data_IF_436241509731
#
_entry.id   IF_436241509731
#
_cell.length_a   1.000
_cell.length_b   1.000
_cell.length_c   1.000
_cell.angle_alpha   90.00
_cell.angle_beta   90.00
_cell.angle_gamma   90.00
#
_symmetry.space_group_name_H-M   'P 1'
#
loop_
_entity.id
_entity.type
_entity.pdbx_description
1 polymer ?
#
# COMPACT_ATOMS: atom_id res chain seq x y z
N UNK A 1 24.49 -12.59 2.48
CA UNK A 1 23.00 -12.56 2.42
C UNK A 1 23.00 -11.05 2.55
N UNK A 2 22.86 -10.53 3.79
CA UNK A 2 23.09 -8.92 3.71
C UNK A 2 23.74 -7.97 2.98
N UNK A 3 25.08 -8.47 3.24
CA UNK A 3 25.98 -7.42 2.53
C UNK A 3 25.48 -7.37 1.00
N UNK A 4 25.04 -7.96 0.25
CA UNK A 4 24.26 -8.07 -1.03
C UNK A 4 23.38 -7.13 -0.93
N UNK A 5 21.96 -7.11 -0.15
CA UNK A 5 20.97 -6.53 -0.05
C UNK A 5 21.06 -5.23 0.36
N UNK A 6 22.10 -4.84 1.15
CA UNK A 6 22.64 -3.43 1.41
C UNK A 6 23.49 -3.23 0.00
N UNK A 7 24.05 -3.76 -0.69
CA UNK A 7 24.81 -2.64 -1.95
C UNK A 7 23.40 -2.96 -2.85
N UNK A 8 22.27 -3.93 -2.83
CA UNK A 8 21.17 -3.74 -4.25
C UNK A 8 20.18 -2.27 -3.44
N UNK A 9 20.16 -1.91 -2.44
CA UNK A 9 19.02 -0.88 -1.96
C UNK A 9 20.17 0.16 -2.45
N UNK A 10 21.47 0.86 -2.33
CA UNK A 10 22.39 1.28 -2.63
C UNK A 10 22.65 1.71 -4.08
N UNK A 11 22.68 0.60 -4.77
CA UNK A 11 22.72 0.74 -6.31
C UNK A 11 21.69 1.49 -7.09
N UNK A 12 20.23 0.61 -6.76
CA UNK A 12 19.00 1.30 -7.07
C UNK A 12 19.00 2.81 -6.40
N UNK A 13 19.02 3.20 -5.09
CA UNK A 13 18.85 4.50 -4.99
C UNK A 13 19.86 5.68 -5.37
N UNK A 14 20.68 4.78 -5.22
CA UNK A 14 22.36 5.73 -6.24
C UNK A 14 21.66 6.01 -7.37
N UNK A 15 21.33 5.00 -8.30
CA UNK A 15 20.47 5.36 -9.43
C UNK A 15 19.36 6.66 -9.27
N UNK A 16 18.76 6.16 -8.63
CA UNK A 16 16.76 7.44 -8.78
C UNK A 16 17.95 8.34 -8.34
N UNK A 17 18.61 9.11 -7.43
CA UNK A 17 19.26 10.25 -6.83
C UNK A 17 20.43 10.73 -7.89
N UNK A 18 20.74 9.68 -8.75
CA UNK A 18 21.63 10.55 -9.64
C UNK A 18 20.64 10.77 -10.72
N UNK A 19 19.99 10.31 -11.12
CA UNK A 19 18.93 10.41 -12.38
C UNK A 19 17.90 11.29 -11.88
N UNK A 20 17.66 12.79 -11.08
CA UNK A 20 17.30 13.72 -10.63
C UNK A 20 15.95 12.90 -10.32
N UNK A 21 15.71 12.01 -9.39
CA UNK A 21 14.63 11.49 -8.87
C UNK A 21 14.02 10.07 -9.61
N UNK A 22 14.50 10.06 -10.94
CA UNK A 22 14.08 9.14 -11.77
C UNK A 22 14.55 8.12 -11.96
N UNK A 23 13.63 7.10 -12.27
CA UNK A 23 14.45 5.59 -12.36
C UNK A 23 14.16 5.54 -13.72
N UNK A 24 15.48 5.39 -14.39
CA UNK A 24 15.81 5.48 -15.95
C UNK A 24 16.11 3.92 -16.21
N UNK A 25 15.65 3.45 -17.43
CA UNK A 25 15.23 2.66 -18.09
C UNK A 25 16.49 2.01 -18.81
N UNK A 26 16.59 0.77 -19.42
CA UNK A 26 17.64 0.21 -20.40
C UNK A 26 17.72 0.83 -21.45
N UNK A 27 16.73 1.96 -21.89
CA UNK A 27 16.62 2.94 -22.97
C UNK A 27 16.91 4.42 -22.82
N UNK A 28 17.13 4.25 -21.68
CA UNK A 28 17.91 5.89 -21.10
C UNK A 28 16.81 7.02 -20.64
N UNK A 29 15.52 6.36 -20.70
CA UNK A 29 14.19 7.05 -20.58
C UNK A 29 14.01 6.86 -19.39
N UNK A 30 12.86 7.60 -18.73
CA UNK A 30 12.33 6.89 -17.07
C UNK A 30 11.29 6.25 -17.32
N UNK A 31 10.85 5.79 -16.26
CA UNK A 31 9.70 4.22 -16.53
C UNK A 31 9.10 5.19 -16.29
N UNK A 32 7.66 4.49 -16.31
CA UNK A 32 6.45 5.27 -16.61
C UNK A 32 6.08 5.72 -15.00
N UNK A 33 6.19 4.80 -13.90
CA UNK A 33 5.52 5.16 -12.57
C UNK A 33 7.08 5.34 -11.58
N UNK A 34 8.20 5.15 -12.05
CA UNK A 34 9.80 5.33 -11.44
C UNK A 34 10.14 6.77 -11.48
N UNK A 35 8.75 7.68 -10.52
CA UNK A 35 9.11 9.34 -11.08
C UNK A 35 8.28 10.22 -9.49
N UNK A 36 9.87 10.23 -9.17
CA UNK A 36 9.79 11.10 -7.78
C UNK A 36 9.91 12.28 -8.15
N UNK A 37 10.42 12.65 -8.73
CA UNK A 37 11.32 14.39 -9.35
C UNK A 37 9.67 15.47 -8.85
N UNK A 38 9.93 16.52 -8.28
CA UNK A 38 9.79 17.19 -8.03
C UNK A 38 8.67 17.99 -9.00
N UNK A 39 9.15 18.44 -9.82
CA UNK A 39 8.80 18.70 -11.35
C UNK A 39 7.24 17.96 -11.98
N UNK A 40 7.49 16.97 -11.59
CA UNK A 40 6.20 16.00 -11.94
C UNK A 40 5.31 15.30 -10.45
N UNK A 41 6.03 15.28 -9.66
CA UNK A 41 5.01 15.16 -7.85
C UNK A 41 4.16 16.37 -7.65
N UNK A 42 4.85 17.88 -7.96
CA UNK A 42 4.09 18.60 -7.19
C UNK A 42 3.52 19.88 -8.40
N UNK A 43 3.74 18.99 -9.70
CA UNK A 43 2.69 19.22 -10.78
C UNK A 43 1.22 18.49 -10.70
N UNK A 44 1.00 17.54 -9.82
CA UNK A 44 0.13 17.32 -9.56
C UNK A 44 -0.93 17.77 -8.69
N UNK A 45 -2.19 18.03 -8.84
CA UNK A 45 -3.11 18.95 -7.95
C UNK A 45 -3.19 17.80 -6.38
N UNK A 46 -3.21 18.97 -5.28
CA UNK A 46 -3.06 18.06 -4.02
C UNK A 46 -4.12 16.89 -3.51
N UNK A 47 -4.95 16.92 -4.18
CA UNK A 47 -6.08 15.64 -4.32
C UNK A 47 -5.73 14.40 -5.07
N UNK A 48 -4.59 14.39 -5.42
CA UNK A 48 -4.37 13.56 -6.55
C UNK A 48 -3.57 12.43 -5.84
N UNK A 49 -4.16 11.33 -5.44
CA UNK A 49 -3.31 10.27 -4.38
C UNK A 49 -1.95 10.11 -5.07
N UNK A 50 -1.35 10.02 -6.67
CA UNK A 50 -0.15 9.90 -7.01
C UNK A 50 0.93 11.00 -6.10
N UNK A 51 0.03 12.27 -6.12
CA UNK A 51 1.31 13.17 -5.23
C UNK A 51 1.80 12.59 -3.93
N UNK A 52 0.88 12.36 -3.02
CA UNK A 52 1.03 11.69 -1.60
C UNK A 52 1.66 10.48 -1.57
N UNK A 53 1.25 9.41 -2.58
CA UNK A 53 2.16 8.13 -2.98
C UNK A 53 3.50 8.43 -2.93
N UNK A 54 3.86 8.84 -4.20
CA UNK A 54 5.15 9.42 -4.71
C UNK A 54 6.55 10.00 -3.63
N UNK A 55 5.40 11.17 -3.11
CA UNK A 55 6.24 11.97 -1.58
C UNK A 55 6.29 10.58 -0.23
N UNK A 56 5.49 10.15 -0.15
CA UNK A 56 5.51 8.71 1.18
C UNK A 56 6.95 7.42 0.83
N UNK A 57 6.45 7.31 -0.55
CA UNK A 57 7.63 6.43 -1.44
C UNK A 57 8.98 6.60 -1.29
N UNK A 58 9.41 7.86 -1.93
CA UNK A 58 10.48 8.27 -1.90
C UNK A 58 11.41 8.55 -0.44
N UNK A 59 10.64 9.34 0.17
CA UNK A 59 11.36 9.18 1.41
C UNK A 59 11.36 8.29 2.44
N UNK A 60 10.28 7.20 2.28
CA UNK A 60 10.69 5.73 2.70
C UNK A 60 12.07 4.97 2.45
N UNK A 61 11.85 5.33 0.75
CA UNK A 61 13.39 4.66 0.26
C UNK A 61 14.38 4.86 0.69
N UNK A 62 14.14 6.38 0.49
CA UNK A 62 15.58 7.33 1.18
C UNK A 62 16.04 7.03 2.37
N UNK A 63 15.00 6.99 2.96
CA UNK A 63 15.51 6.89 4.47
C UNK A 63 15.72 5.22 4.98
N UNK A 64 15.41 4.27 4.06
CA UNK A 64 15.91 3.08 4.09
C UNK A 64 17.15 2.69 3.50
N UNK A 65 17.85 3.72 2.64
CA UNK A 65 19.09 3.67 2.08
C UNK A 65 19.54 4.53 3.07
N UNK A 66 19.81 5.38 3.42
CA UNK A 66 19.86 6.08 4.32
C UNK A 66 20.53 4.92 5.81
N UNK A 67 19.50 4.40 6.34
CA UNK A 67 19.51 3.37 7.72
C UNK A 67 20.53 2.07 7.57
N UNK A 68 20.76 1.75 6.15
CA UNK A 68 21.21 0.23 5.80
C UNK A 68 22.82 1.01 5.29
N UNK A 69 23.38 2.00 5.17
CA UNK A 69 24.28 2.89 4.10
C UNK A 69 24.79 3.33 5.03
N UNK A 70 24.45 4.13 5.75
CA UNK A 70 25.00 5.30 6.69
C UNK A 70 25.12 6.91 5.59
N UNK A 71 24.75 6.44 4.38
CA UNK A 71 25.45 7.57 3.42
C UNK A 71 24.72 8.97 3.67
N UNK A 72 25.37 9.58 3.89
CA UNK A 72 24.54 11.29 4.09
C UNK A 72 23.45 11.63 2.89
N UNK A 73 24.40 11.45 1.46
CA UNK A 73 23.69 12.07 0.51
C UNK A 73 22.08 11.48 0.03
N UNK A 74 21.63 10.51 0.65
CA UNK A 74 19.98 9.87 0.77
C UNK A 74 19.37 10.43 2.32
N UNK A 75 20.06 11.22 3.58
CA UNK A 75 19.37 11.51 4.80
C UNK A 75 19.34 13.28 3.51
N UNK A 76 20.19 13.57 3.18
CA UNK A 76 20.34 15.41 2.69
C UNK A 76 19.45 15.62 1.95
N UNK A 77 19.21 14.50 0.59
CA UNK A 77 18.10 14.42 -0.39
C UNK A 77 16.72 14.14 0.22
N UNK A 78 16.21 13.68 1.52
CA UNK A 78 15.19 12.97 1.70
C UNK A 78 14.64 14.83 2.50
N UNK A 79 15.56 15.29 3.03
CA UNK A 79 15.37 16.45 4.08
C UNK A 79 15.13 17.57 2.85
N UNK A 80 16.01 17.98 1.70
CA UNK A 80 16.02 19.19 0.72
C UNK A 80 14.74 18.65 0.36
N UNK A 81 14.07 17.34 0.14
CA UNK A 81 12.75 17.21 -0.42
C UNK A 81 11.59 17.62 0.93
N UNK A 82 11.49 17.39 1.58
CA UNK A 82 10.89 17.58 2.67
C UNK A 82 10.86 19.45 3.04
N UNK A 83 11.47 20.00 3.06
CA UNK A 83 11.94 21.37 2.62
C UNK A 83 11.76 21.97 1.72
N UNK A 84 12.36 22.17 1.00
CA UNK A 84 12.31 22.77 -0.55
C UNK A 84 11.34 22.54 -1.14
N UNK A 85 10.48 21.31 -1.01
CA UNK A 85 9.49 20.68 -2.05
C UNK A 85 8.39 20.48 -1.52
N UNK A 86 8.02 20.58 -0.04
CA UNK A 86 6.50 20.51 0.53
C UNK A 86 6.31 18.72 0.34
N UNK A 87 7.23 17.75 0.17
CA UNK A 87 7.32 16.51 0.17
C UNK A 87 6.80 15.93 1.89
N UNK A 88 6.97 16.54 2.92
CA UNK A 88 6.69 15.93 4.30
C UNK A 88 4.86 16.77 4.55
N UNK A 89 4.39 17.83 3.60
CA UNK A 89 3.07 18.26 3.58
C UNK A 89 2.35 17.36 2.82
N UNK A 90 2.59 16.97 1.57
CA UNK A 90 2.03 15.91 0.48
C UNK A 90 1.57 14.68 1.29
N UNK A 91 3.04 14.16 2.30
CA UNK A 91 2.85 12.89 2.76
C UNK A 91 1.96 13.03 3.54
N UNK A 92 1.69 13.66 4.20
CA UNK A 92 0.92 14.17 5.64
C UNK A 92 -1.14 14.36 5.01
N UNK A 93 -1.16 14.50 3.82
CA UNK A 93 -2.33 15.07 3.53
C UNK A 93 -3.01 14.14 3.96
N UNK A 94 -4.12 14.46 4.73
CA UNK A 94 -5.56 13.39 5.19
C UNK A 94 -5.93 12.01 3.50
N UNK A 95 -6.09 11.42 3.89
CA UNK A 95 -6.57 10.40 2.85
C UNK A 95 -8.12 10.83 2.30
N UNK A 96 -8.59 10.95 3.17
CA UNK A 96 -10.01 11.50 3.03
C UNK A 96 -9.79 12.82 1.79
N UNK A 97 -9.20 13.39 1.59
CA UNK A 97 -8.54 14.85 1.05
C UNK A 97 -8.20 14.06 -0.73
N UNK A 98 -8.11 12.71 -0.58
CA UNK A 98 -7.44 11.91 -1.95
C UNK A 98 -8.80 11.95 -2.85
N UNK A 99 -9.03 12.45 -4.20
CA UNK A 99 -10.19 12.35 -4.26
C UNK A 99 -10.01 12.42 -6.28
N UNK A 100 -10.87 12.98 -6.82
CA UNK A 100 -10.78 13.43 -8.30
C UNK A 100 -10.29 14.84 -8.62
N UNK A 101 -9.37 14.89 -9.64
CA UNK A 101 -8.80 15.93 -9.69
C UNK A 101 -9.76 17.25 -10.35
N UNK A 102 -9.72 18.51 -10.16
CA UNK A 102 -10.92 19.27 -11.03
C UNK A 102 -10.66 18.79 -12.57
N UNK A 103 -11.60 19.33 -13.15
CA UNK A 103 -12.02 19.82 -14.34
C UNK A 103 -10.82 20.05 -15.02
N UNK A 104 -10.58 21.39 -14.62
CA UNK A 104 -9.88 22.29 -15.23
C UNK A 104 -7.96 21.64 -15.07
N UNK A 105 -7.92 20.60 -14.35
CA UNK A 105 -6.43 20.00 -14.17
C UNK A 105 -6.34 18.99 -15.64
N UNK A 106 -4.85 19.33 -16.09
CA UNK A 106 -4.34 18.19 -17.29
C UNK A 106 -5.08 17.02 -16.96
N UNK A 107 -4.88 16.46 -18.39
CA UNK A 107 -5.34 14.92 -18.81
C UNK A 107 -4.75 13.54 -17.77
N UNK A 108 -3.39 13.90 -17.41
CA UNK A 108 -2.82 13.47 -16.71
C UNK A 108 -3.42 13.06 -15.43
N UNK A 109 -3.72 14.25 -14.87
CA UNK A 109 -4.10 14.05 -13.12
C UNK A 109 -5.17 13.64 -13.33
N UNK A 110 -6.61 14.15 -14.31
CA UNK A 110 -7.56 13.38 -14.65
C UNK A 110 -7.53 11.98 -14.84
N UNK A 111 -6.71 11.81 -15.55
CA UNK A 111 -6.59 10.26 -15.80
C UNK A 111 -5.89 9.05 -14.31
N UNK A 112 -5.09 9.97 -13.36
CA UNK A 112 -4.31 9.44 -12.32
C UNK A 112 -5.47 9.18 -10.96
N UNK A 113 -6.83 10.09 -11.10
CA UNK A 113 -7.93 10.15 -10.39
C UNK A 113 -8.84 9.46 -11.01
N UNK A 114 -9.15 9.05 -11.66
CA UNK A 114 -10.57 8.53 -12.34
C UNK A 114 -11.29 7.77 -11.13
N UNK A 115 -10.39 7.00 -10.54
CA UNK A 115 -10.93 5.74 -9.32
C UNK A 115 -10.16 5.78 -8.79
N UNK A 116 -9.81 5.52 -7.48
CA UNK A 116 -9.27 4.89 -5.91
C UNK A 116 -8.69 3.65 -6.90
N UNK A 117 -7.04 3.68 -6.75
CA UNK A 117 -5.96 3.03 -7.28
C UNK A 117 -5.58 2.07 -5.86
N UNK A 118 -6.65 0.81 -5.96
CA UNK A 118 -5.96 -0.13 -5.07
C UNK A 118 -4.41 -0.77 -4.98
N UNK A 119 -3.88 -0.88 -5.55
CA UNK A 119 -2.46 -0.88 -6.03
C UNK A 119 -1.58 0.60 -5.17
N UNK A 120 -2.13 1.28 -5.48
CA UNK A 120 -1.48 2.36 -4.63
C UNK A 120 -1.60 2.20 -2.71
N UNK A 121 -2.17 1.22 -2.65
CA UNK A 121 -2.15 0.74 -0.83
C UNK A 121 -1.15 -0.11 -0.98
N UNK A 122 -1.27 -1.09 -1.34
CA UNK A 122 -0.02 -2.26 -1.23
C UNK A 122 1.46 -1.18 -1.36
N UNK A 123 1.34 -0.46 -2.69
CA UNK A 123 2.58 0.49 -2.42
C UNK A 123 2.97 1.26 -1.29
N UNK A 124 1.87 1.80 -0.61
CA UNK A 124 2.27 2.61 0.89
C UNK A 124 2.48 1.54 1.72
N UNK A 125 1.42 0.56 2.12
CA UNK A 125 2.17 -0.59 3.06
C UNK A 125 3.36 -1.15 2.75
N UNK A 126 3.40 -1.28 1.95
CA UNK A 126 4.76 -2.11 1.80
C UNK A 126 6.37 -0.78 1.79
N UNK A 127 6.00 0.33 1.41
CA UNK A 127 6.47 1.52 1.54
C UNK A 127 6.49 1.93 3.57
N UNK A 128 5.67 1.89 4.09
CA UNK A 128 5.60 2.23 5.48
C UNK A 128 6.79 1.56 6.28
N UNK A 129 6.81 0.19 6.13
CA UNK A 129 8.23 -0.25 6.49
C UNK A 129 9.41 0.64 6.56
N UNK A 130 9.78 1.35 5.41
CA UNK A 130 11.08 1.91 5.81
C UNK A 130 10.68 3.35 5.77
N UNK A 131 9.53 3.74 5.93
CA UNK A 131 8.87 5.13 6.45
C UNK A 131 8.83 5.20 7.98
N UNK A 132 8.17 4.25 8.68
CA UNK A 132 8.07 4.26 10.01
C UNK A 132 8.88 3.53 10.69
N UNK A 133 9.68 3.07 10.54
CA UNK A 133 10.92 2.22 11.55
C UNK A 133 11.73 2.74 11.38
N UNK A 134 12.67 3.06 10.04
CA UNK A 134 13.61 3.74 10.23
C UNK A 134 13.15 5.84 9.89
N UNK A 135 12.10 6.20 9.98
CA UNK A 135 12.70 7.52 10.19
C UNK A 135 13.32 8.90 10.71
N UNK A 136 14.03 9.10 10.16
CA UNK A 136 15.11 10.24 10.72
C UNK A 136 14.72 10.15 12.56
N UNK A 137 14.30 10.79 12.58
CA UNK A 137 14.16 11.56 14.13
C UNK A 137 12.34 11.21 15.29
N UNK A 138 12.07 11.20 15.92
CA UNK A 138 11.11 10.65 16.54
C UNK A 138 9.81 11.93 16.42
N UNK A 139 10.14 13.07 15.58
CA UNK A 139 8.65 13.63 15.57
C UNK A 139 8.20 13.77 13.90
N UNK A 140 9.23 12.79 13.16
CA UNK A 140 8.66 12.41 11.71
C UNK A 140 8.31 11.20 12.28
N UNK A 141 8.47 9.60 12.72
CA UNK A 141 8.27 9.00 13.44
C UNK A 141 6.47 9.25 13.98
N UNK A 142 6.14 10.25 14.58
CA UNK A 142 5.07 10.27 15.28
C UNK A 142 4.29 10.96 14.16
N UNK A 143 4.45 11.33 13.17
CA UNK A 143 3.82 12.16 12.04
C UNK A 143 3.68 10.85 11.46
N UNK A 144 4.33 9.96 11.09
CA UNK A 144 4.64 8.86 10.04
C UNK A 144 3.17 8.12 10.24
N UNK A 145 3.22 7.84 12.01
CA UNK A 145 2.27 7.13 12.27
C UNK A 145 0.86 7.48 12.22
N UNK A 146 0.66 8.49 12.58
CA UNK A 146 -0.55 9.43 12.44
C UNK A 146 -1.11 9.13 10.58
N UNK A 147 -0.26 9.38 9.64
CA UNK A 147 -0.13 8.85 8.22
C UNK A 147 -0.84 7.80 8.13
N UNK A 148 -0.63 6.93 8.41
CA UNK A 148 -0.61 5.38 8.05
C UNK A 148 -2.07 5.32 9.26
N UNK A 149 -2.01 5.70 10.03
CA UNK A 149 -3.34 5.32 11.03
C UNK A 149 -4.86 5.84 10.25
N UNK A 150 -4.35 6.61 9.48
CA UNK A 150 -5.38 7.89 8.93
C UNK A 150 -5.64 7.35 7.34
N UNK A 151 -4.47 6.64 6.82
CA UNK A 151 -5.03 5.48 5.94
C UNK A 151 -5.58 4.52 6.40
N UNK A 152 -5.09 3.98 7.61
CA UNK A 152 -5.95 2.52 7.47
C UNK A 152 -7.48 2.81 8.11
N UNK A 153 -7.79 3.64 8.57
CA UNK A 153 -9.30 4.06 8.98
C UNK A 153 -10.22 3.97 7.15
N UNK A 154 -9.42 4.49 6.21
CA UNK A 154 -9.81 4.75 5.06
C UNK A 154 -10.24 3.11 4.59
N UNK A 155 -9.30 2.55 4.37
CA UNK A 155 -9.12 0.61 4.47
C UNK A 155 -10.30 -0.10 4.75
N UNK A 156 -10.20 0.51 6.45
CA UNK A 156 -11.29 -0.58 7.14
C UNK A 156 -12.49 -1.25 6.61
N UNK A 157 -13.16 -0.26 5.61
CA UNK A 157 -14.65 -1.41 4.74
C UNK A 157 -13.78 -2.04 4.13
N UNK A 158 -13.16 -2.45 3.65
CA UNK A 158 -12.44 -3.66 3.15
C UNK A 158 -12.29 -4.70 3.59
N UNK A 159 -12.38 -5.01 5.22
CA UNK A 159 -11.68 -5.80 6.10
C UNK A 159 -10.20 -7.01 5.43
N UNK A 160 -9.24 -5.86 4.67
CA UNK A 160 -8.46 -6.33 4.23
C UNK A 160 -7.29 -7.19 5.15
N UNK A 161 -6.83 -8.36 5.12
CA UNK A 161 -5.87 -8.97 6.19
C UNK A 161 -4.49 -8.51 6.34
N UNK A 162 -3.90 -8.20 4.96
CA UNK A 162 -2.57 -7.65 5.21
C UNK A 162 -2.48 -6.29 5.50
N UNK A 163 -3.30 -5.56 5.01
CA UNK A 163 -3.38 -3.60 5.80
C UNK A 163 -3.81 -3.91 7.23
N UNK A 164 -4.49 -4.37 7.41
CA UNK A 164 -4.70 -4.38 8.95
C UNK A 164 -3.86 -5.24 9.92
N UNK A 165 -3.19 -6.78 9.53
CA UNK A 165 -2.11 -6.87 10.11
C UNK A 165 -0.72 -5.78 9.80
N UNK A 166 -0.36 -5.13 8.87
CA UNK A 166 0.79 -4.04 9.13
C UNK A 166 0.53 -2.86 9.89
N UNK A 167 -0.63 -2.48 10.00
CA UNK A 167 -0.87 -1.35 10.76
C UNK A 167 -0.65 -1.63 12.06
N UNK A 168 -0.35 -3.11 12.57
CA UNK A 168 0.28 -3.42 13.89
C UNK A 168 1.63 -2.75 14.08
N UNK A 169 2.37 -2.32 12.70
CA UNK A 169 3.44 -1.81 12.69
C UNK A 169 3.97 -0.49 13.48
N UNK A 170 2.79 -0.10 13.07
CA UNK A 170 2.40 1.19 14.19
C UNK A 170 2.63 1.12 15.81
N UNK A 171 2.62 0.42 16.53
CA UNK A 171 2.17 0.04 17.83
C UNK A 171 1.16 0.05 18.17
N UNK A 172 -0.01 0.23 17.37
CA UNK A 172 -1.36 1.06 17.56
C UNK A 172 -1.64 -0.40 18.57
N UNK A 173 -2.68 -0.15 19.90
CA UNK A 173 -2.68 -1.21 20.78
C UNK A 173 -4.04 -1.47 20.02
N UNK A 174 -4.77 -1.08 19.41
CA UNK A 174 -6.09 -1.91 18.95
C UNK A 174 -5.69 -1.59 17.39
N UNK A 175 -6.47 -2.63 16.80
CA UNK A 175 -6.64 -2.52 15.48
C UNK A 175 -7.31 -3.74 14.88
N UNK A 176 -7.74 -3.65 13.71
CA UNK A 176 -8.77 -4.76 12.75
C UNK A 176 -8.57 -6.02 12.98
N UNK A 177 -7.79 -6.61 14.05
CA UNK A 177 -7.42 -8.01 13.77
C UNK A 177 -8.04 -9.30 13.69
N UNK A 178 -9.30 -9.30 14.26
CA UNK A 178 -10.49 -10.00 13.51
C UNK A 178 -11.01 -10.16 12.78
N UNK A 179 -11.18 -9.19 12.27
CA UNK A 179 -11.36 -8.56 10.46
C UNK A 179 -9.71 -9.58 9.53
N UNK A 180 -8.45 -9.15 10.16
CA UNK A 180 -7.32 -9.72 9.29
C UNK A 180 -7.48 -11.44 9.54
N UNK A 181 -7.65 -12.00 11.00
CA UNK A 181 -8.16 -13.69 11.22
C UNK A 181 -9.05 -14.07 10.64
N UNK A 182 -9.98 -13.45 10.46
CA UNK A 182 -11.33 -13.41 9.80
C UNK A 182 -11.38 -13.90 8.03
N UNK A 183 -10.16 -12.60 8.04
CA UNK A 183 -9.70 -12.86 6.26
C UNK A 183 -9.22 -14.29 6.07
N UNK A 184 -7.91 -14.65 6.76
CA UNK A 184 -6.83 -15.22 6.84
C UNK A 184 -8.01 -16.79 7.26
N UNK A 185 -9.01 -17.10 7.49
CA UNK A 185 -9.79 -18.32 7.81
C UNK A 185 -10.71 -18.52 6.75
N UNK A 186 -11.45 -17.22 6.08
CA UNK A 186 -12.45 -17.73 5.00
C UNK A 186 -11.35 -17.41 3.64
N UNK A 187 -10.36 -17.26 3.41
CA UNK A 187 -9.90 -17.08 2.29
C UNK A 187 -10.00 -18.73 1.61
N UNK A 188 -9.69 -18.79 0.17
CA UNK A 188 -10.08 -20.47 -0.10
C UNK A 188 -9.12 -20.79 -0.28
N UNK A 189 -8.53 -22.17 0.06
CA UNK A 189 -7.76 -23.19 -0.31
C UNK A 189 -7.54 -23.12 -1.81
N UNK A 190 -8.22 -23.13 -2.77
CA UNK A 190 -8.54 -23.31 -4.12
C UNK A 190 -8.40 -22.14 -4.70
N UNK A 191 -6.89 -21.62 -5.58
CA UNK A 191 -6.43 -20.52 -5.75
C UNK A 191 -6.30 -20.23 -7.51
N UNK A 192 -7.37 -21.45 -8.11
CA UNK A 192 -7.55 -21.35 -9.35
C UNK A 192 -9.34 -19.89 -9.02
N UNK A 193 -8.61 -19.73 -10.67
CA UNK A 193 -9.49 -18.68 -10.92
C UNK A 193 -11.18 -18.85 -11.57
N UNK A 194 -11.58 -19.54 -10.53
CA UNK A 194 -12.94 -20.02 -11.13
C UNK A 194 -13.62 -18.65 -11.64
N UNK A 195 -15.20 -18.96 -12.64
CA UNK A 195 -15.66 -17.73 -12.44
C UNK A 195 -16.96 -17.89 -10.88
N UNK A 196 -17.00 -16.12 -10.67
CA UNK A 196 -18.01 -16.16 -9.58
C UNK A 196 -19.10 -14.93 -9.95
N UNK A 197 -20.33 -15.10 -9.79
CA UNK A 197 -20.92 -14.25 -9.93
C UNK A 197 -21.54 -14.21 -8.73
N UNK A 198 -21.86 -12.95 -7.95
CA UNK A 198 -22.33 -12.36 -6.68
C UNK A 198 -23.29 -11.29 -7.17
N UNK A 199 -23.26 -10.40 -8.21
CA UNK A 199 -23.94 -9.14 -8.03
C UNK A 199 -25.75 -9.79 -8.58
N UNK A 200 -26.37 -11.13 -8.70
CA UNK A 200 -27.15 -11.95 -9.02
C UNK A 200 -27.92 -12.01 -7.59
N UNK A 201 -27.37 -11.71 -6.51
CA UNK A 201 -27.67 -12.30 -4.94
C UNK A 201 -28.60 -11.47 -4.22
N UNK A 202 -29.97 -11.63 -4.41
CA UNK A 202 -30.74 -10.84 -3.79
C UNK A 202 -30.44 -10.17 -2.01
N UNK A 203 -29.95 -11.08 -1.30
CA UNK A 203 -29.21 -10.90 0.24
C UNK A 203 -28.53 -9.81 -0.31
N UNK A 204 -27.79 -9.24 -1.06
CA UNK A 204 -27.09 -8.60 -0.87
C UNK A 204 -27.82 -7.29 -1.55
N UNK A 205 -27.03 -5.82 -1.03
CA UNK A 205 -27.86 -4.69 -0.81
C UNK A 205 -26.88 -3.52 -1.45
N UNK A 206 -26.72 -3.39 -2.76
CA UNK A 206 -25.99 -2.59 -3.52
C UNK A 206 -26.38 -1.25 -3.51
N UNK A 207 -25.47 -0.48 -2.86
CA UNK A 207 -25.19 1.07 -3.23
C UNK A 207 -24.37 1.77 -4.36
N UNK A 208 -24.41 3.00 -4.36
CA UNK A 208 -23.77 3.93 -5.41
C UNK A 208 -22.58 3.56 -4.86
N UNK A 209 -21.53 3.57 -5.73
CA UNK A 209 -19.94 3.62 -5.58
C UNK A 209 -19.24 4.98 -5.65
N UNK A 210 -18.59 4.71 -4.15
CA UNK A 210 -17.90 5.89 -3.72
C UNK A 210 -16.69 5.88 -4.45
N UNK A 211 -15.70 7.04 -4.26
CA UNK A 211 -14.29 6.96 -5.42
C UNK A 211 -13.42 6.07 -5.06
N UNK A 212 -13.68 4.73 -3.92
CA UNK A 212 -13.26 4.28 -3.36
C UNK A 212 -13.75 2.45 -4.54
N UNK A 213 -15.10 2.88 -5.17
CA UNK A 213 -15.61 1.62 -5.54
C UNK A 213 -16.39 0.69 -4.97
N UNK A 214 -16.67 1.14 -3.68
CA UNK A 214 -17.01 0.39 -2.74
C UNK A 214 -19.01 0.77 -3.38
N UNK A 215 -19.32 -0.89 -3.60
CA UNK A 215 -20.35 -1.24 -4.19
C UNK A 215 -21.50 -1.66 -3.13
N UNK A 216 -20.77 -2.31 -2.10
CA UNK A 216 -21.96 -2.62 -0.92
C UNK A 216 -21.86 -2.25 0.58
N UNK A 217 -22.56 -2.60 1.25
CA UNK A 217 -22.55 -1.45 2.51
C UNK A 217 -21.60 -2.56 3.48
N UNK A 218 -21.35 -4.15 3.02
CA UNK A 218 -20.18 -4.72 3.89
C UNK A 218 -19.62 -5.46 2.38
N UNK A 219 -18.29 -5.74 3.00
CA UNK A 219 -17.86 -6.52 2.02
C UNK A 219 -17.94 -8.44 1.98
N UNK A 220 -18.36 -8.93 0.80
CA UNK A 220 -18.20 -10.46 1.60
C UNK A 220 -17.10 -11.51 1.83
N UNK A 221 -17.65 -12.14 2.42
CA UNK A 221 -16.19 -13.29 2.90
C UNK A 221 -15.35 -13.80 1.31
N UNK A 222 -14.28 -13.66 1.97
CA UNK A 222 -13.14 -13.61 1.03
C UNK A 222 -13.19 -14.91 -0.01
N UNK A 223 -14.36 -16.01 0.23
CA UNK A 223 -14.39 -17.57 0.12
C UNK A 223 -15.75 -17.35 -1.16
N UNK A 224 -16.29 -15.99 -1.12
CA UNK A 224 -17.49 -15.61 -1.68
C UNK A 224 -17.34 -14.61 -3.10
N UNK A 225 -16.29 -14.31 -2.63
CA UNK A 225 -15.88 -13.33 -3.66
C UNK A 225 -14.22 -13.77 -4.93
N UNK A 226 -14.06 -13.56 -6.08
CA UNK A 226 -13.09 -13.71 -6.70
C UNK A 226 -11.70 -13.62 -6.30
N UNK A 227 -10.68 -14.78 -6.33
CA UNK A 227 -9.73 -14.56 -6.30
C UNK A 227 -8.94 -13.61 -6.45
N UNK A 228 -8.24 -12.98 -5.70
CA UNK A 228 -7.59 -11.38 -6.08
C UNK A 228 -6.50 -11.03 -5.36
N UNK A 229 -5.43 -10.85 -5.54
CA UNK A 229 -4.64 -9.84 -4.83
C UNK A 229 -4.87 -8.77 -3.68
N UNK A 230 -4.24 -8.07 -3.05
CA UNK A 230 -4.05 -7.28 -2.14
C UNK A 230 -4.54 -5.88 -2.65
N UNK A 231 -3.68 -5.96 -4.27
CA UNK A 231 -4.27 -4.26 -4.92
C UNK A 231 -5.56 -4.45 -5.60
N UNK A 232 -6.54 -5.74 -5.59
CA UNK A 232 -7.70 -5.21 -6.28
C UNK A 232 -8.75 -4.55 -4.95
N UNK A 233 -9.99 -4.68 -5.71
CA UNK A 233 -10.89 -3.93 -4.97
C UNK A 233 -12.14 -5.73 -4.52
N UNK A 234 -11.75 -5.22 -3.20
CA UNK A 234 -12.65 -6.42 -2.03
C UNK A 234 -14.70 -6.14 -2.65
N UNK A 235 -14.51 -5.36 -3.09
CA UNK A 235 -15.99 -4.85 -3.40
C UNK A 235 -16.58 -5.94 -4.85
N UNK A 236 -15.82 -6.19 -5.62
CA UNK A 236 -16.09 -6.48 -6.95
C UNK A 236 -16.70 -8.14 -6.74
N UNK A 237 -17.64 -8.09 -7.18
CA UNK A 237 -18.89 -8.56 -6.43
C UNK A 237 -18.65 -10.53 -7.44
N UNK A 238 -18.02 -10.02 -8.65
CA UNK A 238 -18.46 -10.93 -9.84
C UNK A 238 -17.01 -10.65 -10.91
N UNK A 239 -16.57 -12.49 -10.93
CA UNK A 239 -15.08 -13.01 -11.33
C UNK A 239 -15.38 -13.71 -12.81
N UNK A 240 -14.48 -13.09 -13.61
CA UNK A 240 -14.57 -14.18 -15.17
C UNK A 240 -13.78 -14.87 -15.32
N UNK A 241 -12.81 -15.29 -14.36
CA UNK A 241 -11.54 -16.40 -14.46
C UNK A 241 -11.68 -17.85 -15.48
N UNK A 242 -12.55 -18.31 -15.12
CA UNK A 242 -12.94 -19.61 -15.92
C UNK A 242 -11.86 -20.79 -15.27
N UNK A 243 -11.26 -21.02 -14.46
CA UNK A 243 -10.13 -21.76 -13.90
C UNK A 243 -9.01 -21.65 -15.18
N UNK A 244 -8.89 -20.50 -16.08
CA UNK A 244 -7.44 -20.50 -16.79
C UNK A 244 -6.04 -20.00 -15.61
N UNK A 245 -6.45 -19.85 -15.09
CA UNK A 245 -5.05 -19.25 -14.28
C UNK A 245 -5.01 -19.63 -13.03
N UNK A 246 -3.98 -19.63 -11.91
CA UNK A 246 -3.99 -20.38 -10.56
C UNK A 246 -3.25 -19.07 -9.85
N UNK A 247 -3.69 -18.41 -8.69
CA UNK A 247 -2.79 -17.52 -7.91
C UNK A 247 -2.11 -17.87 -7.35
N UNK A 248 -1.35 -16.98 -6.37
CA UNK A 248 0.04 -17.91 -5.50
C UNK A 248 -0.64 -17.57 -4.47
N UNK A 249 -0.38 -18.51 -3.55
CA UNK A 249 -0.72 -18.61 -1.72
C UNK A 249 0.34 -17.70 -1.14
N UNK A 250 1.24 -17.31 -1.59
CA UNK A 250 2.81 -16.78 -0.86
C UNK A 250 2.58 -15.47 -0.96
N UNK A 251 1.90 -14.49 -1.99
CA UNK A 251 1.47 -12.97 -2.06
C UNK A 251 0.09 -12.96 -1.01
N UNK A 252 -0.73 -14.20 -1.00
CA UNK A 252 -2.14 -13.59 -0.71
C UNK A 252 -2.82 -13.77 1.09
N UNK A 253 -2.14 -15.36 1.11
CA UNK A 253 -2.29 -16.36 2.78
C UNK A 253 -1.08 -15.94 3.08
N UNK A 254 -0.04 -16.83 3.15
CA UNK A 254 1.61 -16.69 3.50
C UNK A 254 1.96 -15.72 3.97
N UNK A 255 2.05 -14.30 3.29
CA UNK A 255 2.56 -12.70 3.27
C UNK A 255 1.59 -12.40 4.46
N UNK A 256 0.32 -12.19 5.15
CA UNK A 256 0.01 -11.42 5.87
C UNK A 256 0.01 -12.68 7.09
N UNK A 257 -0.11 -13.90 7.02
CA UNK A 257 0.08 -14.49 7.76
C UNK A 257 1.92 -14.46 8.49
N UNK A 258 2.98 -14.35 7.51
CA UNK A 258 3.89 -14.60 8.57
C UNK A 258 4.46 -13.42 8.87
N UNK A 259 4.16 -12.17 8.16
CA UNK A 259 4.22 -10.68 9.14
C UNK A 259 3.42 -10.53 10.17
N UNK A 260 2.06 -10.82 10.71
CA UNK A 260 1.17 -11.16 11.61
C UNK A 260 2.27 -11.82 12.60
N UNK A 261 2.72 -13.05 12.31
CA UNK A 261 4.21 -13.80 13.40
C UNK A 261 4.83 -13.04 13.64
N UNK A 262 5.79 -12.44 12.50
CA UNK A 262 7.06 -11.54 12.64
C UNK A 262 6.24 -10.47 13.65
N UNK A 263 5.03 -9.67 13.43
CA UNK A 263 5.13 -8.76 14.58
C UNK A 263 4.61 -9.32 15.61
N UNK A 264 4.00 -10.64 16.37
CA UNK A 264 4.02 -11.20 17.38
C UNK A 264 2.24 -10.94 17.59
N UNK A 265 2.00 -10.32 16.43
CA UNK A 265 0.09 -10.60 16.65
C UNK A 265 -0.36 -11.53 16.33
N UNK A 266 0.30 -12.57 15.77
CA UNK A 266 -0.19 -14.06 15.57
C UNK A 266 0.41 -14.97 16.25
N UNK A 267 -0.28 -15.77 17.57
CA UNK A 267 0.32 -16.30 18.15
C UNK A 267 0.72 -17.73 17.58
N UNK A 268 1.31 -18.35 18.24
CA UNK A 268 1.33 -19.85 18.29
C UNK A 268 0.33 -20.98 18.87
N UNK A 269 -0.21 -22.07 17.70
CA UNK A 269 -1.13 -22.68 18.62
C UNK A 269 -0.63 -23.29 19.97
N UNK A 270 -1.51 -22.87 21.28
CA UNK A 270 -0.94 -23.30 22.80
C UNK A 270 -1.49 -24.94 22.63
N UNK A 271 -0.29 -25.98 22.48
CA UNK A 271 -0.62 -27.29 22.33
C UNK A 271 -1.41 -27.88 23.75
N UNK A 272 -2.58 -27.52 24.25
CA UNK A 272 -3.46 -28.11 25.00
C UNK A 272 -3.40 -29.57 24.69
N UNK A 273 -2.14 -29.97 24.77
CA UNK A 273 -2.06 -32.13 25.37
C UNK A 273 -2.45 -32.61 26.59
N UNK A 274 -4.14 -32.49 26.13
CA UNK A 274 -5.31 -33.13 27.17
C UNK A 274 -4.51 -34.56 27.19
N UNK A 275 -4.15 -34.27 28.42
CA UNK A 275 -3.84 -35.95 29.18
C UNK A 275 -4.70 -36.45 29.45
#
# INVERSE_FOLDING_TARGET
LRKKAIMLIDTLMSHVVKNNLYLIDWNGEPTLWGKWNPEYVNARPEMVGDRKLNSSNIIGMLQTAYHFTGKEKYRDKAFYLMREHGYLENLMRPFGEIGPAPETADAWSRMLSEEWNHSDDEMYYCGYWGLYRYAFNDTLKIMYKKAILDHWETERPEKEGLWNIMTALTGVPEFDLEEAIWYLKEYPLDLTDWSVNNSHRRDIELIDPDFRGQTTNEVLPPDELPIARHNANRFDLDGKGAGRREYSAGDIWLLPYWIGRYLGVIGETEKEYTK
#
